data_IF_653532215249
#
_entry.id   IF_653532215249
#
_cell.length_a   1.000
_cell.length_b   1.000
_cell.length_c   1.000
_cell.angle_alpha   90.00
_cell.angle_beta   90.00
_cell.angle_gamma   90.00
#
_symmetry.space_group_name_H-M   'P 1'
#
loop_
_entity.id
_entity.type
_entity.pdbx_description
1 polymer ?
#
# COMPACT_ATOMS: atom_id res chain seq x y z
N UNK A 1 7.36 -25.29 2.99
CA UNK A 1 7.59 -24.42 1.92
C UNK A 1 8.05 -23.41 2.47
N UNK A 2 6.86 -22.61 2.48
CA UNK A 2 6.27 -20.88 2.24
C UNK A 2 7.83 -20.16 2.55
N UNK A 3 8.41 -20.73 4.11
CA UNK A 3 9.26 -20.43 4.51
C UNK A 3 10.67 -20.26 3.97
N UNK A 4 11.07 -21.08 3.45
CA UNK A 4 12.71 -21.30 2.36
C UNK A 4 12.43 -20.65 1.13
N UNK A 5 11.48 -20.31 0.34
CA UNK A 5 11.29 -19.75 -1.21
C UNK A 5 11.03 -18.23 -0.88
N UNK A 6 11.98 -17.78 -2.12
CA UNK A 6 12.08 -16.46 -2.55
C UNK A 6 10.96 -15.81 -2.80
N UNK A 7 10.36 -16.68 -3.69
CA UNK A 7 8.91 -16.19 -4.80
C UNK A 7 7.79 -15.92 -4.15
N UNK A 8 7.18 -14.74 -4.49
CA UNK A 8 5.75 -14.83 -4.18
C UNK A 8 4.64 -15.89 -4.46
N UNK A 9 4.10 -16.07 -2.67
CA UNK A 9 2.72 -16.81 -3.03
C UNK A 9 1.44 -15.92 -3.11
N UNK A 10 0.78 -16.48 -3.88
CA UNK A 10 -0.57 -15.84 -4.17
C UNK A 10 -2.34 -16.90 -3.69
N UNK A 11 -2.11 -17.14 -2.44
CA UNK A 11 -3.39 -17.47 -2.10
C UNK A 11 -4.45 -17.39 -2.41
N UNK A 12 -5.33 -17.91 -3.19
CA UNK A 12 -6.90 -17.97 -3.56
C UNK A 12 -7.88 -18.99 -3.26
N UNK A 13 -8.52 -17.90 -1.82
CA UNK A 13 -9.35 -18.99 -1.17
C UNK A 13 -11.16 -18.57 -1.77
N UNK A 14 -11.99 -19.14 -1.82
CA UNK A 14 -12.93 -19.59 -1.90
C UNK A 14 -14.27 -18.20 -2.52
N UNK A 15 -14.24 -17.12 -0.99
CA UNK A 15 -14.61 -16.01 -0.89
C UNK A 15 -13.77 -14.93 0.17
N UNK A 16 -14.53 -13.96 0.80
CA UNK A 16 -13.94 -12.71 1.66
C UNK A 16 -13.50 -13.72 3.03
N UNK A 17 -14.96 -14.55 3.43
CA UNK A 17 -14.67 -15.41 4.71
C UNK A 17 -14.03 -16.47 4.98
N UNK A 18 -13.45 -16.89 3.93
CA UNK A 18 -12.29 -18.06 3.90
C UNK A 18 -11.09 -17.42 3.66
N UNK A 19 -11.20 -16.43 2.44
CA UNK A 19 -10.12 -15.47 2.91
C UNK A 19 -9.26 -15.16 4.43
N UNK A 20 -10.63 -14.77 4.95
CA UNK A 20 -10.07 -13.42 6.05
C UNK A 20 -9.83 -14.71 7.17
N UNK A 21 -10.33 -15.86 7.00
CA UNK A 21 -9.68 -16.47 8.16
C UNK A 21 -8.35 -17.15 7.69
N UNK A 22 -8.28 -17.65 6.72
CA UNK A 22 -6.71 -18.02 6.05
C UNK A 22 -5.56 -16.66 6.29
N UNK A 23 -6.00 -15.88 6.01
CA UNK A 23 -5.00 -14.59 6.11
C UNK A 23 -4.36 -14.63 7.95
N UNK A 24 -5.96 -14.90 8.97
CA UNK A 24 -5.66 -14.86 9.94
C UNK A 24 -4.39 -15.69 10.69
N UNK A 25 -5.08 -16.96 10.23
CA UNK A 25 -3.90 -17.80 10.92
C UNK A 25 -2.56 -17.83 9.75
N UNK A 26 -2.73 -17.83 9.09
CA UNK A 26 -1.24 -17.61 7.93
C UNK A 26 -0.36 -16.79 8.92
N UNK A 27 -1.09 -15.17 9.28
CA UNK A 27 -0.48 -14.64 10.44
C UNK A 27 0.34 -14.82 12.00
N UNK A 28 -0.94 -15.47 11.77
CA UNK A 28 -0.29 -16.18 12.95
C UNK A 28 0.97 -17.30 13.28
N UNK A 29 1.01 -18.38 12.58
CA UNK A 29 1.88 -19.27 12.44
C UNK A 29 3.51 -18.56 11.61
N UNK A 30 2.95 -17.49 10.79
CA UNK A 30 4.35 -17.24 10.04
C UNK A 30 4.57 -15.89 10.58
N UNK A 31 3.78 -14.77 11.25
CA UNK A 31 4.27 -14.09 11.55
C UNK A 31 3.53 -12.76 10.65
N UNK A 32 3.02 -11.42 11.03
CA UNK A 32 2.44 -10.62 10.13
C UNK A 32 3.20 -10.22 8.95
N UNK A 33 4.64 -9.53 9.17
CA UNK A 33 5.38 -8.99 8.03
C UNK A 33 5.63 -9.41 6.90
N UNK A 34 5.10 -10.74 6.11
CA UNK A 34 4.86 -10.83 4.83
C UNK A 34 4.01 -11.48 4.61
N UNK A 35 2.68 -11.62 5.05
CA UNK A 35 1.29 -11.81 4.88
C UNK A 35 0.76 -10.39 4.71
N UNK A 36 -0.02 -10.55 3.51
CA UNK A 36 -0.65 -9.58 2.85
C UNK A 36 -2.20 -9.81 2.17
N UNK A 37 -3.13 -8.99 3.00
CA UNK A 37 -4.51 -9.50 2.02
C UNK A 37 -4.27 -8.35 1.10
N UNK A 38 -5.34 -9.10 0.20
CA UNK A 38 -5.64 -8.21 -0.85
C UNK A 38 -7.24 -8.31 -1.10
N UNK A 39 -8.17 -7.33 -0.76
CA UNK A 39 -9.66 -7.73 -0.72
C UNK A 39 -9.84 -6.71 -2.01
N UNK A 40 -11.59 -7.28 -1.99
CA UNK A 40 -12.25 -6.43 -2.90
C UNK A 40 -12.15 -4.84 -2.28
N UNK A 41 -12.45 -4.05 -3.38
CA UNK A 41 -12.25 -2.40 -3.25
C UNK A 41 -13.91 -2.18 -2.32
N UNK A 42 -14.75 -3.07 -2.98
CA UNK A 42 -16.06 -2.53 -2.41
C UNK A 42 -16.90 -3.40 -0.85
N UNK A 43 -17.45 -2.99 -0.28
CA UNK A 43 -18.17 -3.79 0.70
C UNK A 43 -19.47 -4.15 0.01
N UNK A 44 -19.08 -5.00 0.57
CA UNK A 44 -20.74 -5.90 0.21
C UNK A 44 -22.02 -5.19 1.17
N UNK A 45 -21.67 -4.55 2.37
CA UNK A 45 -22.63 -4.03 2.78
C UNK A 45 -23.42 -2.77 2.77
N UNK A 46 -22.55 -1.92 2.08
CA UNK A 46 -22.97 -0.30 2.02
C UNK A 46 -23.48 0.10 0.41
N UNK A 47 -24.39 1.25 0.27
CA UNK A 47 -24.77 1.20 -1.46
C UNK A 47 -23.99 0.68 -2.24
N UNK A 48 -24.25 0.35 -3.34
CA UNK A 48 -23.75 -0.34 -4.63
C UNK A 48 -22.60 1.40 -5.27
N UNK A 49 -21.11 0.70 -5.13
CA UNK A 49 -20.48 1.78 -5.61
C UNK A 49 -19.54 2.75 -4.86
N UNK A 50 -19.90 2.52 -3.16
CA UNK A 50 -18.46 3.18 -2.45
C UNK A 50 -17.31 2.32 -1.84
N UNK A 51 -16.08 2.63 -2.32
CA UNK A 51 -15.14 2.19 -2.42
C UNK A 51 -14.46 2.14 -0.73
N UNK A 52 -14.21 1.25 -0.01
CA UNK A 52 -13.95 0.82 1.36
C UNK A 52 -12.05 1.58 1.85
N UNK A 53 -11.89 2.84 2.09
CA UNK A 53 -10.65 3.15 1.83
C UNK A 53 -9.48 2.28 2.83
N UNK A 54 -10.42 1.59 3.74
CA UNK A 54 -9.57 0.29 4.38
C UNK A 54 -8.95 -0.56 3.01
N UNK A 55 -10.00 -0.99 2.27
CA UNK A 55 -9.68 -1.90 1.82
C UNK A 55 -8.71 -1.45 0.59
N UNK A 56 -8.70 -0.33 0.06
CA UNK A 56 -7.80 0.64 -0.83
C UNK A 56 -6.25 0.61 -0.48
N UNK A 57 -6.04 0.72 0.96
CA UNK A 57 -4.86 0.27 1.62
C UNK A 57 -4.36 -0.73 1.44
N UNK A 58 -4.64 -1.87 1.76
CA UNK A 58 -4.79 -2.84 2.08
C UNK A 58 -4.05 -3.83 0.52
N UNK A 59 -4.66 -2.68 -0.43
CA UNK A 59 -4.52 -2.79 -1.63
C UNK A 59 -3.25 -2.13 -2.49
N UNK A 60 -3.21 -0.88 -2.32
CA UNK A 60 -2.50 -0.02 -2.78
C UNK A 60 -0.87 -0.77 -1.45
N UNK A 61 -0.99 -1.14 -0.88
CA UNK A 61 0.52 -2.01 0.13
C UNK A 61 0.65 -3.23 -0.53
N UNK A 62 -0.20 -3.80 -0.98
CA UNK A 62 0.50 -5.25 -1.64
C UNK A 62 0.74 -4.73 -3.11
N UNK A 63 0.36 -3.97 -3.66
CA UNK A 63 1.02 -3.39 -4.97
C UNK A 63 2.26 -2.73 -4.78
N UNK A 64 2.78 -1.93 -3.99
CA UNK A 64 4.04 -1.44 -3.79
C UNK A 64 4.75 -2.01 -3.20
N UNK A 65 4.73 -3.29 -2.83
CA UNK A 65 5.61 -4.48 -1.89
C UNK A 65 5.83 -5.17 -3.18
N UNK A 66 4.36 -5.47 -3.52
CA UNK A 66 4.91 -6.37 -5.02
C UNK A 66 5.61 -5.76 -6.16
N UNK A 67 6.11 -4.69 -6.55
CA UNK A 67 6.46 -3.59 -7.15
C UNK A 67 8.21 -3.31 -6.73
N UNK A 68 8.37 -2.96 -5.15
CA UNK A 68 9.83 -3.10 -4.32
C UNK A 68 10.65 -4.66 -5.16
N UNK A 69 9.65 -5.80 -5.09
CA UNK A 69 10.10 -6.76 -5.23
C UNK A 69 10.88 -7.58 -3.97
N UNK A 70 9.86 -7.21 -3.33
CA UNK A 70 10.01 -8.08 -2.02
C UNK A 70 9.53 -9.64 -2.07
N UNK A 71 10.68 -10.11 -0.95
CA UNK A 71 10.92 -11.87 -1.40
C UNK A 71 10.04 -12.39 -0.45
N UNK A 72 9.71 -13.34 -0.85
CA UNK A 72 9.04 -14.46 0.10
C UNK A 72 7.53 -13.71 1.12
N UNK A 73 6.90 -13.05 0.03
CA UNK A 73 5.86 -12.29 0.17
C UNK A 73 4.70 -13.58 -0.12
N UNK A 74 3.78 -13.74 1.28
CA UNK A 74 2.19 -14.22 0.55
C UNK A 74 0.92 -13.31 0.82
N UNK A 75 0.49 -13.22 -0.24
CA UNK A 75 -0.54 -12.67 -0.47
C UNK A 75 -1.83 -13.60 -0.61
N UNK A 76 -3.16 -13.30 0.26
CA UNK A 76 -4.18 -14.46 0.09
C UNK A 76 -5.43 -12.66 -0.35
N UNK A 77 -6.41 -13.68 -1.04
CA UNK A 77 -7.03 -13.33 -1.97
C UNK A 77 -8.19 -14.20 -2.46
N UNK A 78 -9.02 -13.36 -2.97
CA UNK A 78 -10.41 -14.67 -3.37
C UNK A 78 -10.91 -13.65 -5.00
N UNK A 79 -11.97 -14.75 -5.54
CA UNK A 79 -12.31 -14.14 -6.49
C UNK A 79 -12.84 -12.94 -7.04
N UNK A 80 -13.93 -11.92 -6.53
CA UNK A 80 -14.13 -11.24 -6.34
C UNK A 80 -13.28 -9.65 -6.42
N UNK A 81 -11.94 -9.85 -5.62
CA UNK A 81 -10.87 -9.01 -5.18
C UNK A 81 -10.10 -9.36 -6.82
N UNK A 82 -9.78 -10.14 -7.52
CA UNK A 82 -9.48 -10.43 -8.14
C UNK A 82 -9.86 -9.83 -9.77
N UNK A 83 -11.35 -10.03 -9.81
CA UNK A 83 -11.98 -9.36 -11.26
C UNK A 83 -11.98 -8.02 -11.33
N UNK A 84 -11.74 -7.51 -9.84
CA UNK A 84 -11.17 -5.73 -9.98
C UNK A 84 -9.79 -5.28 -10.88
N UNK A 85 -9.68 -4.71 -11.58
CA UNK A 85 -8.58 -4.14 -12.40
C UNK A 85 -7.72 -3.09 -11.49
N UNK A 86 -6.45 -2.83 -11.64
CA UNK A 86 -5.61 -2.72 -10.83
C UNK A 86 -4.91 -1.25 -11.42
N UNK A 87 -4.18 -0.79 -11.18
CA UNK A 87 -2.77 0.19 -11.94
C UNK A 87 -1.76 -0.46 -12.58
N UNK A 88 -1.30 0.17 -13.72
CA UNK A 88 -0.01 -0.78 -14.16
C UNK A 88 0.72 -0.54 -12.98
N UNK A 89 2.24 -1.57 -13.20
CA UNK A 89 3.32 -1.23 -12.32
C UNK A 89 4.31 0.11 -13.24
N UNK A 90 4.11 0.73 -14.48
CA UNK A 90 4.41 1.95 -14.78
C UNK A 90 3.82 2.68 -14.22
N UNK A 91 2.72 2.99 -14.13
CA UNK A 91 1.67 4.16 -13.66
C UNK A 91 1.95 4.13 -12.41
N UNK A 92 2.08 3.05 -11.62
CA UNK A 92 2.27 3.12 -9.94
C UNK A 92 3.88 3.58 -9.56
N UNK A 93 4.34 3.33 -10.46
CA UNK A 93 6.12 3.69 -10.30
C UNK A 93 5.73 5.57 -10.66
N UNK A 94 5.21 5.26 -11.81
CA UNK A 94 4.95 7.04 -12.08
C UNK A 94 4.17 8.02 -11.16
N UNK A 95 3.45 7.53 -10.36
CA UNK A 95 2.50 7.87 -9.07
C UNK A 95 3.62 8.10 -7.67
N UNK A 96 4.26 7.44 -7.88
CA UNK A 96 5.52 7.24 -6.65
C UNK A 96 6.32 8.13 -6.20
N UNK A 97 6.32 8.70 -5.25
CA UNK A 97 7.45 9.96 -4.82
C UNK A 97 8.61 9.03 -3.54
N UNK A 98 9.30 9.16 -3.70
CA UNK A 98 10.82 8.55 -2.97
C UNK A 98 11.43 9.42 -2.69
N UNK A 99 11.29 9.87 -0.97
CA UNK A 99 12.42 10.74 -0.28
C UNK A 99 13.39 9.60 0.32
N UNK A 100 14.93 10.37 -0.01
CA UNK A 100 16.01 9.29 1.33
C UNK A 100 16.32 10.65 2.31
N UNK A 101 17.05 10.33 3.17
CA UNK A 101 17.42 10.85 4.30
C UNK A 101 19.25 11.44 3.73
N UNK A 102 19.30 12.93 3.32
CA UNK A 102 20.56 13.53 2.97
C UNK A 102 20.35 14.09 1.28
N UNK A 103 18.89 13.71 0.85
CA UNK A 103 18.40 13.95 -0.30
C UNK A 103 18.23 15.37 -0.32
N UNK A 104 18.96 16.10 -1.53
CA UNK A 104 18.61 16.95 -1.75
C UNK A 104 17.61 17.58 -2.55
N UNK A 105 16.22 17.87 -2.35
CA UNK A 105 14.89 18.35 -2.48
C UNK A 105 14.13 19.78 -2.38
N UNK A 106 13.99 20.62 -2.87
CA UNK A 106 12.64 21.42 -2.09
C UNK A 106 11.53 20.99 -1.29
N UNK A 107 11.33 21.29 -0.51
CA UNK A 107 10.16 21.40 0.26
C UNK A 107 9.06 21.55 -0.72
N UNK A 108 9.03 22.57 -1.95
CA UNK A 108 7.73 23.43 -1.94
C UNK A 108 7.48 22.02 -3.11
N UNK A 109 8.72 21.58 -3.77
CA UNK A 109 8.21 20.85 -4.88
C UNK A 109 7.67 19.38 -4.24
N UNK A 110 8.19 18.99 -3.30
CA UNK A 110 6.77 18.20 -2.44
C UNK A 110 5.90 18.15 -2.11
N UNK A 111 5.46 19.35 -1.53
CA UNK A 111 4.36 19.78 -1.48
C UNK A 111 3.24 19.57 -2.50
N UNK A 112 4.07 20.48 -3.51
CA UNK A 112 2.92 20.15 -5.09
C UNK A 112 3.10 19.18 -5.43
N UNK A 113 3.64 17.65 -5.52
CA UNK A 113 3.72 16.74 -5.82
C UNK A 113 2.38 15.98 -4.98
N UNK A 114 2.36 16.06 -3.92
CA UNK A 114 1.77 15.47 -3.05
C UNK A 114 -0.19 16.07 -2.93
N UNK A 115 -0.40 17.52 -3.60
CA UNK A 115 -1.44 18.09 -3.91
C UNK A 115 -1.38 17.48 -5.44
N UNK A 116 -0.73 17.27 -6.23
CA UNK A 116 -1.12 16.58 -7.32
C UNK A 116 -1.60 15.62 -7.36
N UNK A 117 -0.84 14.52 -6.17
CA UNK A 117 -1.54 12.99 -6.05
C UNK A 117 -2.61 13.22 -5.03
N UNK A 118 -3.66 14.32 -5.20
CA UNK A 118 -4.75 14.43 -4.44
C UNK A 118 -4.75 14.25 -3.20
N UNK A 119 -3.51 14.41 -2.21
CA UNK A 119 -3.29 14.58 -1.19
C UNK A 119 -4.27 15.83 -0.35
N UNK A 120 -4.93 15.59 1.01
CA UNK A 120 -5.32 16.45 1.57
C UNK A 120 -4.88 17.60 2.66
N UNK A 121 -4.57 18.84 2.37
CA UNK A 121 -3.96 19.99 3.31
C UNK A 121 -4.68 19.61 4.44
N UNK A 122 -4.10 19.73 5.78
CA UNK A 122 -4.75 19.52 7.61
C UNK A 122 -4.12 20.04 7.90
N UNK A 123 -4.34 20.56 8.95
CA UNK A 123 -3.43 21.09 10.31
C UNK A 123 -3.04 20.13 11.17
N UNK A 124 -3.09 18.85 11.18
CA UNK A 124 -2.66 17.43 11.66
C UNK A 124 -2.93 16.62 10.98
N UNK A 125 -2.20 15.80 10.89
CA UNK A 125 -2.46 14.39 9.93
C UNK A 125 -3.19 13.13 10.90
N UNK A 126 -4.11 12.84 10.41
CA UNK A 126 -4.58 11.48 10.87
C UNK A 126 -5.06 10.29 9.99
N UNK A 127 -5.74 10.71 8.85
CA UNK A 127 -5.91 9.40 8.13
C UNK A 127 -4.72 9.82 6.81
N UNK A 128 -4.76 8.15 6.00
CA UNK A 128 -4.14 7.97 4.98
C UNK A 128 -4.72 9.64 3.60
N UNK A 129 -3.68 9.72 3.53
CA UNK A 129 -3.98 10.78 2.00
C UNK A 129 -4.13 11.99 2.38
N UNK A 130 -3.80 12.31 3.83
CA UNK A 130 -3.44 14.32 4.23
C UNK A 130 -1.81 14.31 4.66
N UNK A 131 -1.64 15.43 4.27
CA UNK A 131 -0.50 16.38 4.77
C UNK A 131 -0.44 17.59 5.51
N UNK A 132 0.33 17.76 6.45
CA UNK A 132 0.39 18.94 6.67
C UNK A 132 1.90 19.36 6.89
N UNK A 133 2.12 21.05 7.24
CA UNK A 133 3.20 21.41 7.08
C UNK A 133 3.00 22.67 7.79
N UNK A 134 4.48 22.36 8.91
CA UNK A 134 4.89 23.23 10.34
C UNK A 134 6.12 23.53 9.84
N UNK A 135 6.62 24.37 9.30
CA UNK A 135 7.78 25.12 8.98
C UNK A 135 8.37 24.30 8.41
N UNK A 136 10.05 23.75 8.65
CA UNK A 136 10.85 22.96 8.17
C UNK A 136 10.15 21.38 8.04
N UNK A 137 9.00 21.61 8.44
CA UNK A 137 8.42 19.75 8.34
C UNK A 137 7.52 19.45 7.67
N UNK A 138 7.51 18.54 7.24
CA UNK A 138 6.36 17.71 6.37
C UNK A 138 5.68 16.55 7.53
N UNK A 139 4.86 16.79 7.25
CA UNK A 139 3.64 15.63 7.61
C UNK A 139 3.13 15.02 6.75
N UNK A 140 2.78 13.90 6.51
CA UNK A 140 2.54 12.83 5.22
C UNK A 140 1.89 11.17 5.54
N UNK A 141 0.58 10.99 5.32
CA UNK A 141 0.44 9.82 5.30
C UNK A 141 -0.06 9.17 4.29
N UNK A 142 0.80 8.55 3.87
CA UNK A 142 1.24 7.75 2.47
C UNK A 142 -0.27 6.45 2.68
N UNK A 143 -1.03 6.01 1.56
CA UNK A 143 -1.49 4.62 1.37
C UNK A 143 -1.32 3.68 1.67
N UNK A 144 0.24 3.72 1.25
CA UNK A 144 1.16 2.08 1.55
C UNK A 144 2.00 1.83 3.19
N UNK A 145 1.57 2.71 3.94
CA UNK A 145 2.02 3.23 5.03
C UNK A 145 1.30 2.76 6.08
N UNK A 146 1.13 1.83 7.64
CA UNK A 146 0.63 1.92 8.16
C UNK A 146 0.73 3.09 9.39
N UNK A 147 2.08 3.93 9.56
CA UNK A 147 1.65 4.97 10.15
C UNK A 147 2.37 6.04 9.31
N UNK A 148 1.80 7.35 9.70
CA UNK A 148 2.41 8.61 9.22
C UNK A 148 3.70 8.90 8.98
N UNK A 149 4.23 9.71 7.73
CA UNK A 149 5.81 10.11 8.23
C UNK A 149 6.31 11.46 8.35
N UNK A 150 7.12 11.78 9.39
CA UNK A 150 7.16 13.44 9.68
C UNK A 150 8.89 13.56 8.84
N UNK A 151 8.87 14.18 8.01
CA UNK A 151 9.83 14.77 7.11
C UNK A 151 10.81 15.83 7.86
N UNK A 152 11.62 16.14 7.87
CA UNK A 152 12.38 17.12 8.46
C UNK A 152 13.55 17.38 7.77
N UNK A 153 12.85 19.13 7.41
CA UNK A 153 14.12 19.89 6.69
C UNK A 153 14.98 20.79 7.05
N UNK A 154 16.48 20.32 6.51
CA UNK A 154 17.11 21.48 6.91
C UNK A 154 17.65 22.33 5.66
N UNK A 155 17.05 23.70 5.27
CA UNK A 155 16.62 24.28 4.04
C UNK A 155 16.42 22.88 2.87
N UNK A 156 17.07 22.90 1.79
CA UNK A 156 16.60 22.01 0.43
C UNK A 156 17.15 20.30 0.70
N UNK A 157 17.92 20.18 1.92
CA UNK A 157 18.00 18.80 2.75
C UNK A 157 17.09 18.07 3.51
N UNK A 158 16.66 16.54 2.94
CA UNK A 158 16.09 16.30 3.87
C UNK A 158 16.54 15.59 5.36
N UNK A 159 16.83 16.71 6.30
CA UNK A 159 17.43 16.08 7.66
C UNK A 159 17.42 14.88 8.13
N UNK A 160 15.72 14.68 8.29
CA UNK A 160 15.53 13.17 9.03
C UNK A 160 14.14 13.09 8.32
N UNK A 161 13.89 11.60 8.66
CA UNK A 161 12.31 10.78 8.43
C UNK A 161 12.07 10.06 9.44
N UNK A 162 11.00 10.21 10.12
CA UNK A 162 10.39 9.29 10.93
C UNK A 162 9.20 9.01 10.69
N UNK A 163 8.23 7.71 11.56
CA UNK A 163 7.00 7.39 11.72
C UNK A 163 6.85 8.41 12.99
N UNK A 164 5.53 8.62 13.11
CA UNK A 164 5.00 9.18 14.21
C UNK A 164 3.39 7.91 14.11
N UNK A 165 3.02 8.47 15.57
CA UNK A 165 1.60 8.18 16.42
C UNK A 165 0.54 9.47 15.68
N UNK A 166 -0.69 8.82 15.26
CA UNK A 166 -1.52 9.22 14.90
C UNK A 166 -2.53 10.16 16.12
N UNK A 167 -2.68 9.68 17.28
CA UNK A 167 -3.60 9.52 17.94
C UNK A 167 -2.61 11.18 19.72
N UNK A 168 -1.26 10.47 19.52
CA UNK A 168 -0.50 11.06 20.44
C UNK A 168 0.86 12.25 19.73
N UNK A 169 0.60 11.81 18.07
CA UNK A 169 1.35 13.18 17.78
C UNK A 169 3.47 12.42 17.59
N UNK A 170 3.68 11.69 18.68
CA UNK A 170 4.61 11.48 18.93
C UNK A 170 5.46 11.00 18.05
N UNK A 171 6.85 10.57 17.82
CA UNK A 171 7.47 10.47 16.64
C UNK A 171 7.95 8.59 17.31
N UNK A 172 8.16 8.23 16.43
CA UNK A 172 8.57 6.57 16.68
C UNK A 172 9.53 5.98 16.07
N UNK A 173 9.65 5.63 14.72
CA UNK A 173 11.25 5.20 13.89
C UNK A 173 11.51 6.12 13.40
N UNK A 174 12.73 5.76 13.19
CA UNK A 174 13.66 6.60 12.12
C UNK A 174 13.47 6.19 11.25
N UNK A 175 13.53 6.40 9.73
CA UNK A 175 13.67 5.68 8.55
C UNK A 175 15.05 6.09 7.74
N UNK A 176 15.73 5.48 7.02
CA UNK A 176 16.45 5.90 5.87
C UNK A 176 15.92 6.12 4.96
N UNK A 177 14.74 6.04 4.38
CA UNK A 177 13.94 6.33 3.11
C UNK A 177 12.61 6.01 3.19
N UNK A 178 11.85 6.61 2.51
CA UNK A 178 10.23 6.45 2.10
C UNK A 178 9.80 6.31 1.10
N UNK A 179 8.36 5.78 1.03
CA UNK A 179 8.02 6.01 -0.39
C UNK A 179 6.69 6.08 -0.16
N UNK A 180 6.14 7.15 -0.61
CA UNK A 180 4.66 8.05 -0.74
C UNK A 180 3.59 7.20 -1.78
N UNK A 181 2.75 7.25 -1.72
CA UNK A 181 2.01 6.56 -2.84
C UNK A 181 0.60 6.83 -2.09
N UNK A 182 0.14 7.82 -3.38
CA UNK A 182 -1.66 8.07 -3.85
C UNK A 182 -2.49 7.35 -3.15
N UNK A 183 -3.49 7.81 -2.80
CA UNK A 183 -5.22 6.78 -3.36
C UNK A 183 -4.89 6.29 -5.29
N UNK A 184 -4.39 4.94 -5.31
CA UNK A 184 -4.46 4.71 -6.62
C UNK A 184 -5.98 4.12 -6.76
N UNK A 185 -7.26 4.42 -6.22
CA UNK A 185 -8.72 4.25 -6.51
C UNK A 185 -9.06 5.04 -7.42
N UNK A 186 -8.51 6.45 -6.54
CA UNK A 186 -9.22 8.00 -6.89
C UNK A 186 -8.31 8.14 -8.92
N UNK A 187 -7.33 7.83 -9.13
CA UNK A 187 -6.63 7.99 -10.01
C UNK A 187 -7.14 7.80 -11.18
N UNK A 188 -8.07 6.80 -11.34
CA UNK A 188 -8.96 6.65 -12.40
C UNK A 188 -8.23 5.32 -13.70
N UNK A 189 -6.99 5.30 -12.94
CA UNK A 189 -6.08 4.74 -14.33
C UNK A 189 -5.82 2.82 -14.11
N UNK A 190 -6.80 2.29 -13.02
CA UNK A 190 -6.94 0.70 -13.31
C UNK A 190 -7.22 0.46 -14.55
N UNK A 191 -5.92 -0.01 -14.96
CA UNK A 191 -6.16 -0.51 -16.60
C UNK A 191 -5.85 -2.43 -16.57
N UNK A 192 -5.05 -3.03 -15.80
CA UNK A 192 -4.63 -4.62 -15.72
C UNK A 192 -5.77 -5.23 -14.90
N UNK A 193 -5.08 -6.53 -15.12
CA UNK A 193 -5.40 -7.16 -14.37
C UNK A 193 -4.31 -7.78 -12.69
N UNK A 194 -4.57 -7.75 -11.55
CA UNK A 194 -3.82 -8.12 -10.82
C UNK A 194 -3.13 -9.77 -11.41
N UNK A 195 -3.48 -10.59 -11.76
CA UNK A 195 -2.76 -11.18 -12.12
C UNK A 195 -1.50 -11.28 -13.49
N UNK A 196 -1.91 -9.96 -13.81
CA UNK A 196 -0.65 -9.51 -14.89
C UNK A 196 0.51 -8.63 -14.07
N UNK A 197 0.40 -7.81 -12.52
CA UNK A 197 0.50 -7.29 -11.82
C UNK A 197 2.06 -8.16 -11.56
N UNK A 198 1.13 -9.31 -10.84
CA UNK A 198 2.15 -10.39 -9.69
C UNK A 198 3.18 -10.30 -10.88
N UNK A 199 4.52 -11.04 -10.32
CA UNK A 199 5.82 -11.62 -10.86
C UNK A 199 5.65 -12.57 -11.29
N UNK A 200 6.31 -13.24 -12.58
CA UNK A 200 6.23 -14.19 -13.35
C UNK A 200 6.45 -15.70 -12.62
N UNK A 201 7.26 -15.63 -11.66
CA UNK A 201 7.52 -16.63 -10.78
C UNK A 201 6.74 -16.96 -9.85
N UNK A 202 5.78 -15.78 -9.35
CA UNK A 202 4.87 -16.13 -8.34
C UNK A 202 4.11 -17.39 -8.14
N UNK A 203 3.86 -18.43 -6.76
CA UNK A 203 3.10 -19.55 -6.97
C UNK A 203 1.51 -18.95 -6.65
N UNK A 204 1.32 -19.56 -7.74
CA UNK A 204 -0.59 -19.47 -7.51
C UNK A 204 -0.81 -20.72 -6.51
N UNK A 205 -1.32 -20.87 -5.76
CA UNK A 205 -1.89 -22.02 -4.85
C UNK A 205 -3.34 -21.83 -4.68
N UNK A 206 -4.56 -22.48 -4.89
CA UNK A 206 -5.89 -22.42 -5.22
C UNK A 206 -6.74 -23.58 -5.06
N UNK A 207 -7.69 -23.82 -4.08
CA UNK A 207 -8.01 -25.12 -3.92
C UNK A 207 -8.98 -26.01 -5.34
N UNK A 208 -9.25 -25.14 -6.48
CA UNK A 208 -10.08 -25.70 -7.57
C UNK A 208 -10.24 -24.98 -8.57
N UNK A 209 -9.10 -25.15 -9.59
CA UNK A 209 -9.06 -24.28 -11.05
C UNK A 209 -10.06 -23.62 -11.24
N UNK A 210 -11.15 -24.88 -11.84
CA UNK A 210 -12.61 -25.03 -12.85
C UNK A 210 -13.46 -24.04 -12.21
N UNK A 211 -13.02 -23.68 -11.30
CA UNK A 211 -13.99 -23.17 -10.22
C UNK A 211 -13.91 -21.36 -10.64
N UNK A 212 -12.76 -21.48 -11.00
CA UNK A 212 -11.93 -19.58 -11.57
C UNK A 212 -12.41 -19.80 -13.18
N UNK A 213 -12.24 -20.23 -13.67
CA UNK A 213 -12.88 -20.60 -15.44
C UNK A 213 -14.28 -19.94 -15.50
N UNK A 214 -15.03 -19.90 -14.91
CA UNK A 214 -16.53 -20.03 -15.19
C UNK A 214 -16.95 -18.47 -14.70
#
# INVERSE_FOLDING_TARGET
LVRKETCPFVFILSDLEEAGYFYHDLTQVLGGERILFFPSSFRRAIKYGQKDAANEILRTEVLSRLQKGEKGLCVVTYPDALAEKVVSRKELSDKTLKLGVGERVDSTFVTDVLHSYGFEYVDYVYEPGQYAVRGSIIDVFSFSSEYPYRIDFFGDEVESIRTFEVDSQLSREKKDSIVIVPDLAVTGMASTSFLDFIPRDAVLAMRDFLWLRE
#
